data_IF_989680555942
#
_entry.id   IF_989680555942
#
_cell.length_a   1.000
_cell.length_b   1.000
_cell.length_c   1.000
_cell.angle_alpha   90.00
_cell.angle_beta   90.00
_cell.angle_gamma   90.00
#
_symmetry.space_group_name_H-M   'P 1'
#
loop_
_entity.id
_entity.type
_entity.pdbx_description
1 polymer ?
2 non-polymer ?
3 water ?
#
# COMPACT_ATOMS: atom_id res chain seq x y z
N UNK A 13 18.97 15.20 17.75
CA UNK A 13 19.78 15.85 16.67
C UNK A 13 20.08 14.86 15.54
N UNK A 14 20.38 13.61 15.91
CA UNK A 14 20.68 12.56 14.94
C UNK A 14 19.48 12.24 14.04
N UNK A 15 18.31 12.75 14.42
CA UNK A 15 17.10 12.59 13.62
C UNK A 15 16.74 13.85 12.83
N UNK A 16 17.64 14.83 12.86
CA UNK A 16 17.48 16.05 12.07
C UNK A 16 17.67 15.70 10.60
N UNK A 17 16.84 16.28 9.69
CA UNK A 17 16.77 15.92 8.27
C UNK A 17 18.12 15.69 7.55
N UNK A 18 19.01 16.65 7.61
CA UNK A 18 20.28 16.49 6.93
C UNK A 18 21.12 15.35 7.54
N UNK A 19 21.12 15.27 8.85
CA UNK A 19 21.94 14.28 9.55
C UNK A 19 21.39 12.87 9.35
N UNK A 20 20.06 12.77 9.42
CA UNK A 20 19.34 11.51 9.27
C UNK A 20 19.52 10.84 7.90
N UNK A 21 19.60 11.64 6.84
CA UNK A 21 19.86 11.13 5.51
C UNK A 21 21.30 10.66 5.39
N UNK A 22 22.24 11.45 5.90
CA UNK A 22 23.63 11.03 5.89
C UNK A 22 23.82 9.78 6.74
N UNK A 23 23.07 9.69 7.84
CA UNK A 23 23.18 8.51 8.67
C UNK A 23 22.62 7.31 7.92
N UNK A 24 21.50 7.49 7.22
CA UNK A 24 20.90 6.39 6.48
C UNK A 24 21.78 5.95 5.32
N UNK A 25 22.49 6.88 4.71
CA UNK A 25 23.43 6.58 3.65
C UNK A 25 24.48 5.57 4.12
N UNK A 26 25.17 5.89 5.20
CA UNK A 26 26.24 5.03 5.70
C UNK A 26 25.69 3.65 6.09
N UNK A 27 24.42 3.58 6.50
CA UNK A 27 23.82 2.34 6.97
C UNK A 27 23.45 1.42 5.83
N UNK A 28 23.73 1.84 4.60
CA UNK A 28 23.36 1.04 3.43
C UNK A 28 24.04 -0.33 3.47
N UNK A 29 23.29 -1.40 3.19
CA UNK A 29 23.79 -2.79 3.12
C UNK A 29 24.84 -2.96 2.03
N UNK A 30 25.82 -3.85 2.23
CA UNK A 30 26.89 -4.06 1.25
C UNK A 30 26.35 -4.81 0.05
N UNK A 31 27.16 -4.91 -1.01
CA UNK A 31 26.78 -5.76 -2.12
C UNK A 31 26.73 -7.20 -1.64
N UNK A 32 25.73 -7.94 -2.10
CA UNK A 32 25.62 -9.36 -1.76
C UNK A 32 25.83 -10.25 -2.98
N UNK A 33 26.88 -11.06 -2.96
CA UNK A 33 27.13 -12.09 -3.96
C UNK A 33 26.61 -13.45 -3.47
N UNK A 34 25.72 -14.07 -4.24
CA UNK A 34 25.21 -15.40 -3.87
C UNK A 34 26.24 -16.51 -4.05
N UNK A 35 27.08 -16.39 -5.08
CA UNK A 35 28.16 -17.35 -5.30
C UNK A 35 27.63 -18.73 -5.64
N UNK A 36 26.94 -18.84 -6.78
CA UNK A 36 26.43 -20.11 -7.26
C UNK A 36 27.60 -20.97 -7.74
N UNK A 37 27.71 -22.20 -7.18
CA UNK A 37 28.77 -23.16 -7.53
C UNK A 37 28.65 -23.70 -8.97
N UNK A 44 13.30 -23.84 -9.66
CA UNK A 44 14.14 -24.63 -8.77
C UNK A 44 15.51 -23.98 -8.52
N UNK A 45 16.33 -23.83 -9.55
CA UNK A 45 17.64 -23.19 -9.39
C UNK A 45 17.51 -21.67 -9.34
N UNK A 46 16.76 -21.10 -10.29
CA UNK A 46 16.49 -19.67 -10.24
C UNK A 46 15.88 -19.44 -8.89
N UNK A 47 14.92 -20.27 -8.52
CA UNK A 47 14.32 -20.19 -7.20
C UNK A 47 15.31 -20.52 -6.09
N UNK A 48 16.35 -21.31 -6.39
CA UNK A 48 17.33 -21.57 -5.36
C UNK A 48 18.19 -20.34 -5.15
N UNK A 49 18.62 -19.75 -6.27
CA UNK A 49 19.41 -18.55 -6.21
C UNK A 49 18.66 -17.44 -5.46
N UNK A 50 17.44 -17.14 -5.88
CA UNK A 50 16.68 -16.07 -5.26
C UNK A 50 16.60 -16.31 -3.75
N UNK A 51 16.34 -17.54 -3.36
CA UNK A 51 16.24 -17.86 -1.94
C UNK A 51 17.58 -17.75 -1.23
N UNK A 52 18.65 -18.18 -1.88
CA UNK A 52 19.92 -18.12 -1.19
C UNK A 52 20.28 -16.66 -0.93
N UNK A 53 19.91 -15.80 -1.88
CA UNK A 53 20.16 -14.36 -1.80
C UNK A 53 19.33 -13.74 -0.68
N UNK A 54 18.04 -14.02 -0.65
CA UNK A 54 17.19 -13.38 0.34
C UNK A 54 17.74 -13.66 1.72
N UNK A 55 18.13 -14.91 1.94
CA UNK A 55 18.67 -15.33 3.21
C UNK A 55 19.92 -14.54 3.57
N UNK A 56 20.82 -14.36 2.62
CA UNK A 56 21.99 -13.50 2.82
C UNK A 56 21.62 -12.02 3.07
N UNK A 57 20.66 -11.50 2.32
CA UNK A 57 20.30 -10.09 2.41
C UNK A 57 19.65 -9.77 3.75
N UNK A 58 18.90 -10.73 4.28
CA UNK A 58 18.19 -10.54 5.54
C UNK A 58 19.13 -10.29 6.71
N UNK A 59 20.30 -10.92 6.66
CA UNK A 59 21.28 -10.69 7.69
C UNK A 59 21.64 -9.21 7.69
N UNK A 60 22.06 -8.71 6.53
CA UNK A 60 22.42 -7.30 6.40
C UNK A 60 21.27 -6.33 6.62
N UNK A 61 20.05 -6.78 6.37
CA UNK A 61 18.92 -5.91 6.61
C UNK A 61 18.76 -5.63 8.11
N UNK A 62 19.03 -6.64 8.94
CA UNK A 62 18.93 -6.47 10.38
C UNK A 62 19.97 -5.43 10.81
N UNK A 63 21.18 -5.58 10.31
CA UNK A 63 22.23 -4.61 10.64
C UNK A 63 21.73 -3.23 10.29
N UNK A 64 21.10 -3.13 9.13
CA UNK A 64 20.74 -1.86 8.55
C UNK A 64 19.75 -1.19 9.48
N UNK A 65 18.70 -1.92 9.83
CA UNK A 65 17.65 -1.37 10.69
C UNK A 65 18.21 -0.93 12.05
N UNK A 66 19.16 -1.69 12.57
CA UNK A 66 19.77 -1.34 13.84
C UNK A 66 20.47 0.03 13.78
N UNK A 67 20.92 0.40 12.59
CA UNK A 67 21.62 1.66 12.40
C UNK A 67 20.70 2.84 12.16
N UNK A 68 19.41 2.58 12.02
CA UNK A 68 18.47 3.67 11.90
C UNK A 68 18.32 4.31 13.27
N UNK A 69 18.69 5.59 13.40
CA UNK A 69 18.59 6.27 14.70
C UNK A 69 17.28 6.00 15.40
N UNK A 70 17.39 5.43 16.60
CA UNK A 70 16.22 5.21 17.42
C UNK A 70 15.55 3.85 17.25
N UNK A 71 15.99 3.06 16.27
CA UNK A 71 15.29 1.81 16.04
C UNK A 71 15.55 0.89 17.23
N UNK A 72 16.83 0.76 17.56
CA UNK A 72 17.26 -0.10 18.65
C UNK A 72 16.59 0.26 19.99
N UNK A 73 16.10 1.49 20.10
CA UNK A 73 15.46 1.94 21.31
C UNK A 73 13.97 1.67 21.39
N UNK A 74 13.37 1.18 20.31
CA UNK A 74 12.00 0.68 20.41
C UNK A 74 12.07 -0.60 21.26
N UNK A 75 10.93 -1.05 21.76
CA UNK A 75 10.93 -2.31 22.50
C UNK A 75 11.36 -3.42 21.54
N UNK A 76 12.04 -4.42 22.06
CA UNK A 76 12.51 -5.50 21.21
C UNK A 76 11.29 -6.12 20.55
N UNK A 77 10.17 -6.02 21.24
CA UNK A 77 8.89 -6.49 20.72
C UNK A 77 8.60 -5.84 19.37
N UNK A 78 8.68 -4.51 19.35
CA UNK A 78 8.38 -3.77 18.15
C UNK A 78 9.40 -4.01 17.06
N UNK A 79 10.68 -4.04 17.42
CA UNK A 79 11.75 -4.26 16.45
C UNK A 79 11.51 -5.54 15.67
N UNK A 80 11.29 -6.63 16.42
CA UNK A 80 11.03 -7.93 15.84
C UNK A 80 9.77 -7.86 15.00
N UNK A 81 8.73 -7.26 15.56
CA UNK A 81 7.45 -7.11 14.88
C UNK A 81 7.62 -6.42 13.52
N UNK A 82 8.39 -5.34 13.48
CA UNK A 82 8.55 -4.59 12.26
C UNK A 82 9.38 -5.39 11.29
N UNK A 83 10.47 -5.95 11.78
CA UNK A 83 11.39 -6.71 10.93
C UNK A 83 10.76 -7.96 10.31
N UNK A 84 9.81 -8.56 11.02
CA UNK A 84 9.18 -9.78 10.54
C UNK A 84 8.23 -9.46 9.37
N UNK A 85 7.56 -8.31 9.42
CA UNK A 85 6.54 -8.00 8.41
C UNK A 85 7.01 -7.15 7.23
N UNK A 86 8.20 -6.59 7.32
CA UNK A 86 8.66 -5.69 6.27
C UNK A 86 9.69 -6.33 5.34
N UNK A 87 10.32 -7.41 5.77
CA UNK A 87 11.57 -7.82 5.14
C UNK A 87 11.41 -7.93 3.61
N UNK A 88 10.30 -8.51 3.18
CA UNK A 88 10.03 -8.74 1.75
C UNK A 88 9.95 -7.39 1.01
N UNK A 89 9.12 -6.47 1.49
CA UNK A 89 9.04 -5.13 0.90
C UNK A 89 10.41 -4.48 0.77
N UNK A 90 11.20 -4.55 1.85
CA UNK A 90 12.48 -3.84 1.88
C UNK A 90 13.47 -4.46 0.90
N UNK A 91 13.33 -5.76 0.67
CA UNK A 91 14.19 -6.41 -0.31
C UNK A 91 13.73 -5.96 -1.67
N UNK A 92 12.42 -5.86 -1.84
CA UNK A 92 11.90 -5.45 -3.13
C UNK A 92 12.28 -3.99 -3.43
N UNK A 93 12.08 -3.09 -2.47
CA UNK A 93 12.46 -1.69 -2.64
C UNK A 93 13.90 -1.59 -3.08
N UNK A 94 14.76 -2.43 -2.48
CA UNK A 94 16.17 -2.41 -2.85
C UNK A 94 16.42 -2.96 -4.25
N UNK A 95 15.62 -3.96 -4.65
CA UNK A 95 15.66 -4.51 -6.00
C UNK A 95 15.30 -3.39 -7.00
N UNK A 96 14.17 -2.76 -6.75
CA UNK A 96 13.67 -1.70 -7.61
C UNK A 96 14.70 -0.61 -7.80
N UNK A 97 15.32 -0.21 -6.72
CA UNK A 97 16.22 0.90 -6.78
C UNK A 97 17.46 0.56 -7.58
N UNK A 98 18.00 -0.64 -7.46
CA UNK A 98 19.19 -0.90 -8.28
C UNK A 98 18.80 -1.21 -9.73
N UNK A 99 17.53 -1.57 -9.93
CA UNK A 99 17.02 -1.89 -11.28
C UNK A 99 16.52 -0.67 -12.03
N UNK A 100 16.57 0.48 -11.37
CA UNK A 100 15.81 1.64 -11.78
C UNK A 100 16.24 2.20 -13.14
N UNK A 101 17.48 1.96 -13.54
CA UNK A 101 18.03 2.57 -14.74
C UNK A 101 18.10 1.58 -15.88
N UNK A 102 17.53 0.39 -15.67
CA UNK A 102 17.58 -0.64 -16.68
C UNK A 102 16.23 -1.29 -16.85
N UNK A 103 15.41 -0.74 -17.76
CA UNK A 103 14.08 -1.29 -18.04
C UNK A 103 14.19 -2.68 -18.64
N UNK A 104 13.22 -3.52 -18.31
CA UNK A 104 13.21 -4.90 -18.78
C UNK A 104 14.08 -5.84 -17.98
N UNK A 105 14.76 -5.32 -16.96
CA UNK A 105 15.65 -6.15 -16.16
C UNK A 105 15.51 -5.93 -14.66
N UNK A 106 16.06 -6.86 -13.89
CA UNK A 106 15.95 -6.79 -12.44
C UNK A 106 17.30 -7.16 -11.83
N UNK A 107 18.10 -6.15 -11.47
CA UNK A 107 19.41 -6.44 -10.89
C UNK A 107 19.22 -6.89 -9.44
N UNK A 108 19.04 -8.19 -9.24
CA UNK A 108 18.92 -8.76 -7.90
C UNK A 108 20.23 -8.67 -7.14
N UNK A 109 21.33 -9.02 -7.79
CA UNK A 109 22.64 -8.96 -7.13
C UNK A 109 23.70 -8.87 -8.20
N UNK A 110 24.95 -8.58 -7.81
CA UNK A 110 26.02 -8.35 -8.80
C UNK A 110 26.35 -9.53 -9.71
N UNK A 111 25.70 -10.67 -9.49
CA UNK A 111 25.89 -11.80 -10.40
C UNK A 111 24.57 -12.50 -10.58
N UNK A 112 23.50 -11.72 -10.55
CA UNK A 112 22.17 -12.27 -10.73
C UNK A 112 21.23 -11.21 -11.32
N UNK A 113 21.41 -10.96 -12.62
CA UNK A 113 20.55 -10.07 -13.37
C UNK A 113 19.58 -10.94 -14.15
N UNK A 114 18.29 -10.80 -13.88
CA UNK A 114 17.27 -11.54 -14.59
C UNK A 114 16.40 -10.59 -15.41
N UNK A 115 16.16 -10.89 -16.68
CA UNK A 115 15.21 -10.10 -17.45
C UNK A 115 13.84 -10.74 -17.42
N UNK A 116 12.84 -9.98 -17.81
CA UNK A 116 11.46 -10.35 -17.58
C UNK A 116 11.19 -11.79 -17.97
N UNK A 117 11.62 -12.17 -19.17
CA UNK A 117 11.24 -13.45 -19.75
C UNK A 117 11.81 -14.64 -18.99
N UNK A 118 12.96 -14.47 -18.36
CA UNK A 118 13.51 -15.53 -17.52
C UNK A 118 12.53 -15.89 -16.42
N UNK A 119 11.47 -15.11 -16.29
CA UNK A 119 10.50 -15.36 -15.25
C UNK A 119 9.39 -16.31 -15.68
N UNK A 120 9.42 -16.76 -16.93
CA UNK A 120 8.42 -17.69 -17.43
C UNK A 120 8.74 -19.11 -17.01
N UNK A 121 10.03 -19.39 -16.83
CA UNK A 121 10.48 -20.68 -16.29
C UNK A 121 9.61 -21.09 -15.11
N UNK A 122 9.72 -20.38 -14.01
CA UNK A 122 8.91 -20.70 -12.83
C UNK A 122 7.54 -20.06 -12.92
N UNK A 123 6.51 -20.86 -12.66
CA UNK A 123 5.13 -20.43 -12.81
C UNK A 123 4.79 -19.46 -11.69
N UNK A 124 4.03 -18.41 -12.03
CA UNK A 124 3.59 -17.45 -11.01
C UNK A 124 4.59 -16.33 -10.79
N UNK A 125 5.82 -16.53 -11.24
CA UNK A 125 6.88 -15.56 -11.05
C UNK A 125 6.84 -14.48 -12.11
N UNK A 126 6.46 -14.82 -13.33
CA UNK A 126 6.35 -13.81 -14.36
C UNK A 126 5.39 -12.70 -13.94
N UNK A 127 4.31 -13.09 -13.27
CA UNK A 127 3.34 -12.13 -12.80
C UNK A 127 4.00 -11.13 -11.87
N UNK A 128 4.81 -11.63 -10.95
CA UNK A 128 5.46 -10.79 -9.94
C UNK A 128 6.53 -9.91 -10.56
N UNK A 129 7.36 -10.48 -11.42
CA UNK A 129 8.36 -9.70 -12.15
C UNK A 129 7.72 -8.49 -12.84
N UNK A 130 6.49 -8.66 -13.30
CA UNK A 130 5.87 -7.59 -14.08
C UNK A 130 5.37 -6.49 -13.17
N UNK A 131 5.04 -6.83 -11.92
CA UNK A 131 4.73 -5.81 -10.92
C UNK A 131 5.98 -5.02 -10.52
N UNK A 132 7.05 -5.73 -10.22
CA UNK A 132 8.29 -5.11 -9.82
C UNK A 132 8.81 -4.20 -10.92
N UNK A 133 8.71 -4.66 -12.16
CA UNK A 133 9.22 -3.90 -13.30
C UNK A 133 8.35 -2.67 -13.53
N UNK A 134 7.04 -2.84 -13.33
CA UNK A 134 6.10 -1.76 -13.54
C UNK A 134 6.37 -0.70 -12.49
N UNK A 135 6.56 -1.18 -11.26
CA UNK A 135 6.75 -0.31 -10.10
C UNK A 135 8.10 0.43 -10.20
N UNK A 136 9.12 -0.29 -10.61
CA UNK A 136 10.41 0.30 -10.91
C UNK A 136 10.27 1.40 -11.96
N UNK A 137 9.44 1.14 -12.97
CA UNK A 137 9.29 2.05 -14.09
C UNK A 137 8.72 3.36 -13.61
N UNK A 138 7.81 3.27 -12.65
CA UNK A 138 7.18 4.44 -12.09
C UNK A 138 8.18 5.30 -11.25
N UNK A 139 9.00 4.66 -10.41
CA UNK A 139 10.09 5.34 -9.74
C UNK A 139 11.09 5.96 -10.74
N UNK A 140 11.26 5.35 -11.90
CA UNK A 140 12.12 5.98 -12.90
C UNK A 140 11.47 7.24 -13.47
N UNK A 141 10.15 7.19 -13.63
CA UNK A 141 9.42 8.31 -14.17
C UNK A 141 9.39 9.48 -13.21
N UNK A 142 9.38 9.20 -11.90
CA UNK A 142 9.33 10.24 -10.90
C UNK A 142 10.73 10.74 -10.67
N UNK A 143 11.69 10.05 -11.25
CA UNK A 143 13.07 10.43 -11.08
C UNK A 143 13.41 10.39 -9.60
N UNK A 144 13.15 9.25 -8.96
CA UNK A 144 13.45 9.05 -7.56
C UNK A 144 14.91 9.38 -7.30
N UNK A 145 15.14 10.23 -6.30
CA UNK A 145 16.48 10.65 -5.91
C UNK A 145 17.12 9.71 -4.88
N UNK A 146 18.45 9.67 -4.84
CA UNK A 146 19.15 8.83 -3.88
C UNK A 146 18.69 9.15 -2.44
N UNK A 147 18.60 10.45 -2.10
CA UNK A 147 18.09 10.83 -0.79
C UNK A 147 16.66 10.35 -0.56
N UNK A 148 15.79 10.56 -1.54
CA UNK A 148 14.39 10.20 -1.36
C UNK A 148 14.29 8.70 -1.08
N UNK A 149 15.06 7.93 -1.84
CA UNK A 149 15.06 6.48 -1.70
C UNK A 149 15.49 6.10 -0.28
N UNK A 150 16.59 6.68 0.19
CA UNK A 150 17.02 6.39 1.55
C UNK A 150 15.87 6.56 2.55
N UNK A 151 15.06 7.60 2.38
CA UNK A 151 13.99 7.86 3.34
C UNK A 151 12.85 6.88 3.14
N UNK A 152 12.53 6.62 1.88
CA UNK A 152 11.37 5.81 1.57
C UNK A 152 11.55 4.42 2.16
N UNK A 153 12.74 3.87 1.94
CA UNK A 153 13.09 2.58 2.49
C UNK A 153 12.95 2.55 4.03
N UNK A 154 13.59 3.49 4.73
CA UNK A 154 13.36 3.64 6.17
C UNK A 154 11.87 3.64 6.53
N UNK A 155 11.07 4.35 5.74
CA UNK A 155 9.66 4.46 6.05
C UNK A 155 8.93 3.14 5.84
N UNK A 156 9.45 2.32 4.94
CA UNK A 156 8.76 1.06 4.65
C UNK A 156 8.86 0.21 5.89
N UNK A 157 10.05 0.12 6.46
CA UNK A 157 10.30 -0.60 7.71
C UNK A 157 9.42 -0.08 8.82
N UNK A 158 9.44 1.23 9.04
CA UNK A 158 8.75 1.81 10.18
C UNK A 158 7.23 1.73 10.07
N UNK A 159 6.74 1.58 8.85
CA UNK A 159 5.31 1.59 8.62
C UNK A 159 4.79 0.17 8.33
N UNK A 160 5.68 -0.82 8.39
CA UNK A 160 5.35 -2.19 7.97
C UNK A 160 4.27 -2.87 8.81
N UNK A 161 4.18 -2.56 10.09
CA UNK A 161 3.13 -3.13 10.92
C UNK A 161 2.36 -2.05 11.67
N UNK A 162 1.03 -2.20 11.68
CA UNK A 162 0.09 -1.24 12.28
C UNK A 162 0.06 -1.50 13.75
N UNK A 163 0.08 -2.79 14.12
CA UNK A 163 -0.18 -3.22 15.49
C UNK A 163 0.70 -2.49 16.49
N UNK A 164 2.03 -2.53 16.28
CA UNK A 164 2.92 -1.89 17.26
C UNK A 164 2.69 -0.39 17.35
N UNK A 165 1.61 0.09 16.73
CA UNK A 165 1.28 1.50 16.73
C UNK A 165 -0.14 1.76 17.26
N UNK A 166 -0.97 0.71 17.31
CA UNK A 166 -2.33 0.86 17.83
C UNK A 166 -2.67 -0.17 18.91
N UNK A 174 6.25 2.56 23.99
CA UNK A 174 7.13 2.47 22.83
C UNK A 174 6.39 2.85 21.55
N UNK A 175 5.07 2.74 21.56
CA UNK A 175 4.28 3.19 20.42
C UNK A 175 4.56 4.67 20.20
N UNK A 176 4.48 5.45 21.29
CA UNK A 176 4.89 6.84 21.26
C UNK A 176 6.19 6.94 20.47
N UNK A 177 7.16 6.10 20.79
CA UNK A 177 8.46 6.18 20.16
C UNK A 177 8.44 5.91 18.67
N UNK A 178 7.67 4.91 18.24
CA UNK A 178 7.62 4.53 16.83
C UNK A 178 6.95 5.64 16.01
N UNK A 179 5.88 6.20 16.56
CA UNK A 179 5.19 7.30 15.92
C UNK A 179 6.15 8.47 15.69
N UNK A 180 6.95 8.80 16.70
CA UNK A 180 7.86 9.92 16.59
C UNK A 180 8.97 9.64 15.61
N UNK A 181 9.43 8.39 15.57
CA UNK A 181 10.44 7.98 14.61
C UNK A 181 9.91 8.09 13.16
N UNK A 182 8.69 7.62 12.94
CA UNK A 182 8.07 7.63 11.63
C UNK A 182 7.92 9.08 11.16
N UNK A 183 7.44 9.96 12.04
CA UNK A 183 7.35 11.38 11.73
C UNK A 183 8.72 11.94 11.40
N UNK A 184 9.73 11.44 12.08
CA UNK A 184 11.06 11.98 11.85
C UNK A 184 11.49 11.76 10.41
N UNK A 185 11.20 10.57 9.88
CA UNK A 185 11.68 10.21 8.56
C UNK A 185 10.86 10.87 7.47
N UNK A 186 9.55 10.95 7.69
CA UNK A 186 8.68 11.82 6.91
C UNK A 186 9.22 13.25 6.77
N UNK A 187 9.52 13.90 7.90
CA UNK A 187 10.02 15.27 7.85
C UNK A 187 11.27 15.31 6.98
N UNK A 188 12.07 14.26 7.07
CA UNK A 188 13.30 14.24 6.31
C UNK A 188 12.96 14.16 4.83
N UNK A 189 11.97 13.34 4.49
CA UNK A 189 11.52 13.20 3.12
C UNK A 189 10.95 14.54 2.65
N UNK A 190 10.11 15.15 3.47
CA UNK A 190 9.54 16.45 3.16
C UNK A 190 10.66 17.44 2.95
N UNK A 191 11.69 17.35 3.78
CA UNK A 191 12.80 18.30 3.66
C UNK A 191 13.54 18.12 2.34
N UNK A 192 13.88 16.86 2.05
CA UNK A 192 14.51 16.45 0.79
C UNK A 192 13.74 16.98 -0.42
N UNK A 193 12.43 16.80 -0.41
CA UNK A 193 11.62 17.27 -1.51
C UNK A 193 11.65 18.80 -1.61
N UNK A 194 11.66 19.46 -0.47
CA UNK A 194 11.66 20.91 -0.45
C UNK A 194 12.91 21.48 -1.10
N UNK A 195 14.09 21.02 -0.72
CA UNK A 195 15.30 21.59 -1.33
C UNK A 195 15.38 21.25 -2.81
N UNK A 196 14.30 20.65 -3.30
CA UNK A 196 14.15 20.37 -4.72
C UNK A 196 13.95 21.69 -5.48
N UNK A 197 13.48 22.71 -4.78
CA UNK A 197 13.29 23.99 -5.42
C UNK A 197 12.00 24.11 -6.19
N UNK A 198 11.14 23.09 -6.11
CA UNK A 198 9.84 23.13 -6.80
C UNK A 198 8.79 23.83 -5.96
N UNK A 199 7.69 24.22 -6.60
CA UNK A 199 6.65 24.99 -5.94
C UNK A 199 6.02 24.15 -4.84
N UNK A 200 5.22 24.78 -3.98
CA UNK A 200 4.61 24.08 -2.87
C UNK A 200 3.47 23.16 -3.26
N UNK A 201 2.82 23.44 -4.38
CA UNK A 201 1.79 22.53 -4.87
C UNK A 201 2.49 21.28 -5.36
N UNK A 202 3.65 21.46 -5.99
CA UNK A 202 4.36 20.33 -6.56
C UNK A 202 5.01 19.51 -5.45
N UNK A 203 5.35 20.18 -4.37
CA UNK A 203 5.98 19.48 -3.26
C UNK A 203 4.98 18.52 -2.66
N UNK A 204 3.75 18.97 -2.46
CA UNK A 204 2.71 18.11 -1.94
C UNK A 204 2.40 16.99 -2.92
N UNK A 205 2.31 17.32 -4.20
CA UNK A 205 2.00 16.30 -5.18
C UNK A 205 3.08 15.22 -5.18
N UNK A 206 4.34 15.63 -5.15
CA UNK A 206 5.43 14.66 -5.17
C UNK A 206 5.52 13.84 -3.88
N UNK A 207 5.18 14.43 -2.74
CA UNK A 207 5.06 13.64 -1.53
C UNK A 207 3.96 12.60 -1.73
N UNK A 208 2.80 13.04 -2.21
CA UNK A 208 1.68 12.12 -2.42
C UNK A 208 2.02 11.04 -3.44
N UNK A 209 2.80 11.38 -4.46
CA UNK A 209 3.04 10.39 -5.51
C UNK A 209 3.98 9.33 -5.00
N UNK A 210 4.92 9.72 -4.16
CA UNK A 210 5.89 8.80 -3.57
C UNK A 210 5.17 7.83 -2.63
N UNK A 211 4.27 8.36 -1.82
CA UNK A 211 3.65 7.57 -0.78
C UNK A 211 2.63 6.59 -1.34
N UNK A 212 2.02 6.95 -2.46
CA UNK A 212 1.09 6.04 -3.10
C UNK A 212 1.85 4.87 -3.73
N UNK A 213 3.06 5.11 -4.21
CA UNK A 213 3.83 3.98 -4.67
C UNK A 213 4.04 2.91 -3.58
N UNK A 214 4.06 3.32 -2.31
CA UNK A 214 4.26 2.36 -1.21
C UNK A 214 3.15 1.30 -1.18
N UNK A 215 1.92 1.68 -1.55
CA UNK A 215 0.84 0.72 -1.76
C UNK A 215 1.23 -0.34 -2.78
N UNK A 216 1.97 0.05 -3.81
CA UNK A 216 2.32 -0.90 -4.83
C UNK A 216 3.49 -1.78 -4.42
N UNK A 217 4.41 -1.25 -3.62
CA UNK A 217 5.47 -2.08 -3.06
C UNK A 217 4.90 -3.07 -2.04
N UNK A 218 3.94 -2.62 -1.25
CA UNK A 218 3.28 -3.51 -0.33
C UNK A 218 2.69 -4.64 -1.16
N UNK A 219 2.07 -4.26 -2.28
CA UNK A 219 1.35 -5.18 -3.13
C UNK A 219 2.28 -6.29 -3.65
N UNK A 220 3.41 -5.89 -4.21
CA UNK A 220 4.34 -6.84 -4.79
C UNK A 220 4.94 -7.72 -3.66
N UNK A 221 5.01 -7.14 -2.47
CA UNK A 221 5.50 -7.84 -1.31
C UNK A 221 4.56 -8.98 -0.96
N UNK A 222 3.26 -8.69 -0.95
CA UNK A 222 2.28 -9.70 -0.65
C UNK A 222 2.28 -10.83 -1.69
N UNK A 223 2.43 -10.49 -2.95
CA UNK A 223 2.43 -11.49 -4.01
C UNK A 223 3.61 -12.41 -3.87
N UNK A 224 4.76 -11.84 -3.54
CA UNK A 224 5.95 -12.64 -3.36
C UNK A 224 5.84 -13.54 -2.15
N UNK A 225 5.12 -13.09 -1.10
CA UNK A 225 5.00 -13.87 0.14
C UNK A 225 4.05 -15.02 -0.07
N UNK A 226 2.90 -14.73 -0.66
CA UNK A 226 1.93 -15.77 -0.94
C UNK A 226 2.61 -16.83 -1.78
N UNK A 227 3.33 -16.38 -2.82
CA UNK A 227 4.02 -17.29 -3.71
C UNK A 227 5.12 -18.04 -3.00
N UNK A 228 5.88 -17.35 -2.15
CA UNK A 228 6.99 -17.97 -1.43
C UNK A 228 6.49 -19.14 -0.59
N UNK A 229 5.29 -18.99 -0.05
CA UNK A 229 4.73 -20.00 0.82
C UNK A 229 4.08 -21.15 0.05
N UNK A 230 3.67 -20.90 -1.20
CA UNK A 230 3.14 -21.94 -2.08
C UNK A 230 4.25 -22.80 -2.67
N UNK A 231 5.47 -22.67 -2.16
CA UNK A 231 6.57 -23.39 -2.78
C UNK A 231 6.97 -24.68 -2.08
N UNK A 232 7.29 -25.69 -2.90
CA UNK A 232 7.77 -26.99 -2.43
C UNK A 232 8.82 -27.53 -3.41
N UNK A 239 13.73 -19.44 3.94
CA UNK A 239 14.10 -18.08 4.32
C UNK A 239 13.36 -17.62 5.58
N UNK A 240 12.05 -17.82 5.61
CA UNK A 240 11.26 -17.28 6.72
C UNK A 240 11.70 -17.85 8.07
N UNK A 241 11.98 -19.14 8.09
CA UNK A 241 12.44 -19.80 9.31
C UNK A 241 13.83 -19.32 9.68
N UNK A 242 14.69 -19.19 8.68
CA UNK A 242 16.03 -18.63 8.88
C UNK A 242 15.95 -17.22 9.44
N UNK A 243 14.98 -16.44 8.94
CA UNK A 243 14.75 -15.09 9.45
C UNK A 243 14.34 -15.10 10.93
N UNK A 244 13.41 -15.99 11.28
CA UNK A 244 13.01 -16.14 12.67
C UNK A 244 14.15 -16.56 13.58
N UNK A 245 15.09 -17.34 13.03
CA UNK A 245 16.31 -17.70 13.76
C UNK A 245 17.15 -16.46 14.01
N UNK A 246 17.33 -15.64 12.98
CA UNK A 246 18.06 -14.38 13.11
C UNK A 246 17.36 -13.46 14.11
N UNK A 247 16.04 -13.57 14.16
CA UNK A 247 15.23 -12.70 15.01
C UNK A 247 15.32 -13.11 16.47
N UNK A 248 15.38 -14.41 16.73
CA UNK A 248 15.63 -14.88 18.08
C UNK A 248 17.07 -14.54 18.48
N UNK A 249 18.00 -14.58 17.51
CA UNK A 249 19.39 -14.17 17.75
C UNK A 249 19.46 -12.68 18.09
N UNK A 250 18.64 -11.88 17.40
CA UNK A 250 18.48 -10.48 17.72
C UNK A 250 17.86 -10.33 19.11
N UNK B 12 -12.12 21.46 -16.46
CA UNK B 12 -11.12 21.75 -15.40
C UNK B 12 -11.83 22.04 -14.08
N UNK B 13 -12.82 22.93 -14.13
CA UNK B 13 -13.42 23.47 -12.91
C UNK B 13 -14.20 22.42 -12.10
N UNK B 14 -14.80 21.46 -12.79
CA UNK B 14 -15.55 20.40 -12.13
C UNK B 14 -14.63 19.56 -11.24
N UNK B 15 -13.32 19.66 -11.46
CA UNK B 15 -12.32 18.94 -10.68
C UNK B 15 -11.71 19.84 -9.59
N UNK B 16 -12.30 21.01 -9.39
CA UNK B 16 -11.82 21.94 -8.37
C UNK B 16 -12.08 21.40 -6.98
N UNK B 17 -11.12 21.58 -6.07
CA UNK B 17 -11.21 21.02 -4.71
C UNK B 17 -12.63 21.04 -4.10
N UNK B 18 -13.29 22.18 -4.12
CA UNK B 18 -14.59 22.26 -3.47
C UNK B 18 -15.67 21.49 -4.22
N UNK B 19 -15.74 21.67 -5.53
CA UNK B 19 -16.78 21.02 -6.31
C UNK B 19 -16.59 19.51 -6.23
N UNK B 20 -15.34 19.08 -6.33
CA UNK B 20 -14.97 17.67 -6.34
C UNK B 20 -15.48 16.88 -5.13
N UNK B 21 -15.24 17.43 -3.94
CA UNK B 21 -15.66 16.82 -2.70
C UNK B 21 -17.19 16.74 -2.62
N UNK B 22 -17.87 17.82 -2.99
CA UNK B 22 -19.33 17.77 -3.01
C UNK B 22 -19.82 16.77 -4.05
N UNK B 23 -19.13 16.68 -5.19
CA UNK B 23 -19.56 15.74 -6.19
C UNK B 23 -19.37 14.32 -5.67
N UNK B 24 -18.27 14.08 -4.97
CA UNK B 24 -18.00 12.73 -4.46
C UNK B 24 -19.02 12.41 -3.39
N UNK B 25 -19.45 13.42 -2.65
CA UNK B 25 -20.45 13.21 -1.60
C UNK B 25 -21.75 12.64 -2.18
N UNK B 26 -22.32 13.34 -3.14
CA UNK B 26 -23.55 12.87 -3.80
C UNK B 26 -23.34 11.50 -4.44
N UNK B 27 -22.13 11.23 -4.93
CA UNK B 27 -21.86 9.96 -5.60
C UNK B 27 -21.81 8.78 -4.62
N UNK B 28 -21.99 9.04 -3.34
CA UNK B 28 -21.87 7.95 -2.35
C UNK B 28 -22.92 6.87 -2.59
N UNK B 29 -22.50 5.59 -2.54
CA UNK B 29 -23.36 4.41 -2.71
C UNK B 29 -24.46 4.38 -1.66
N UNK B 30 -25.62 3.77 -1.99
CA UNK B 30 -26.74 3.68 -1.04
C UNK B 30 -26.43 2.62 0.01
N UNK B 31 -27.22 2.59 1.08
CA UNK B 31 -27.12 1.49 2.03
C UNK B 31 -27.45 0.17 1.32
N UNK B 32 -26.73 -0.89 1.63
CA UNK B 32 -26.98 -2.18 1.00
C UNK B 32 -27.49 -3.23 1.98
N UNK B 33 -28.79 -3.52 1.90
CA UNK B 33 -29.42 -4.57 2.72
C UNK B 33 -29.20 -5.93 2.08
N UNK B 34 -28.49 -6.79 2.78
CA UNK B 34 -28.17 -8.12 2.26
C UNK B 34 -29.43 -9.01 2.21
N UNK B 35 -30.33 -8.81 3.17
CA UNK B 35 -31.61 -9.50 3.16
C UNK B 35 -31.46 -11.02 3.13
N UNK B 36 -31.05 -11.59 4.27
CA UNK B 36 -30.91 -13.03 4.41
C UNK B 36 -32.24 -13.65 4.82
N UNK B 37 -32.69 -14.67 4.08
CA UNK B 37 -33.97 -15.37 4.33
C UNK B 37 -34.03 -16.11 5.67
N UNK B 44 -19.30 -20.73 5.94
CA UNK B 44 -20.30 -21.00 4.90
C UNK B 44 -21.42 -19.95 4.85
N UNK B 45 -22.16 -19.78 5.95
CA UNK B 45 -23.25 -18.81 5.96
C UNK B 45 -22.71 -17.38 6.14
N UNK B 46 -21.85 -17.19 7.14
CA UNK B 46 -21.19 -15.90 7.29
C UNK B 46 -20.47 -15.57 5.98
N UNK B 47 -19.74 -16.53 5.46
CA UNK B 47 -19.07 -16.33 4.18
C UNK B 47 -20.05 -16.29 3.04
N UNK B 48 -21.29 -16.72 3.27
CA UNK B 48 -22.32 -16.65 2.23
C UNK B 48 -22.90 -15.25 2.22
N UNK B 49 -23.13 -14.73 3.42
CA UNK B 49 -23.58 -13.36 3.58
C UNK B 49 -22.57 -12.38 2.99
N UNK B 50 -21.35 -12.42 3.50
CA UNK B 50 -20.33 -11.48 3.03
C UNK B 50 -20.26 -11.50 1.52
N UNK B 51 -20.36 -12.69 0.93
CA UNK B 51 -20.24 -12.82 -0.51
C UNK B 51 -21.44 -12.27 -1.26
N UNK B 52 -22.63 -12.44 -0.69
CA UNK B 52 -23.79 -11.91 -1.36
C UNK B 52 -23.76 -10.39 -1.27
N UNK B 53 -23.30 -9.89 -0.14
CA UNK B 53 -23.16 -8.45 0.09
C UNK B 53 -22.17 -7.87 -0.92
N UNK B 54 -20.98 -8.47 -1.01
CA UNK B 54 -19.94 -7.92 -1.87
C UNK B 54 -20.50 -7.77 -3.27
N UNK B 55 -21.27 -8.77 -3.68
CA UNK B 55 -21.81 -8.81 -5.02
C UNK B 55 -22.75 -7.63 -5.24
N UNK B 56 -23.64 -7.41 -4.27
CA UNK B 56 -24.53 -6.24 -4.30
C UNK B 56 -23.76 -4.90 -4.28
N UNK B 57 -22.75 -4.81 -3.42
CA UNK B 57 -21.96 -3.60 -3.32
C UNK B 57 -21.24 -3.28 -4.61
N UNK B 58 -20.75 -4.30 -5.30
CA UNK B 58 -20.01 -4.12 -6.56
C UNK B 58 -20.82 -3.44 -7.63
N UNK B 59 -22.13 -3.68 -7.62
CA UNK B 59 -23.01 -3.04 -8.57
C UNK B 59 -22.92 -1.55 -8.34
N UNK B 60 -23.16 -1.15 -7.09
CA UNK B 60 -23.16 0.25 -6.74
C UNK B 60 -21.80 0.91 -6.82
N UNK B 61 -20.74 0.12 -6.66
CA UNK B 61 -19.42 0.67 -6.77
C UNK B 61 -19.14 1.14 -8.19
N UNK B 62 -19.66 0.41 -9.19
CA UNK B 62 -19.48 0.78 -10.59
C UNK B 62 -20.18 2.13 -10.79
N UNK B 63 -21.41 2.23 -10.32
CA UNK B 63 -22.12 3.49 -10.46
C UNK B 63 -21.26 4.61 -9.86
N UNK B 64 -20.64 4.30 -8.72
CA UNK B 64 -19.98 5.32 -7.93
C UNK B 64 -18.80 5.85 -8.73
N UNK B 65 -17.98 4.93 -9.23
CA UNK B 65 -16.83 5.34 -10.02
C UNK B 65 -17.27 6.17 -11.22
N UNK B 66 -18.36 5.76 -11.86
CA UNK B 66 -18.83 6.44 -13.06
C UNK B 66 -19.22 7.91 -12.78
N UNK B 67 -19.47 8.21 -11.50
CA UNK B 67 -19.81 9.58 -11.09
C UNK B 67 -18.59 10.40 -10.68
N UNK B 68 -17.42 9.81 -10.67
CA UNK B 68 -16.21 10.58 -10.39
C UNK B 68 -15.84 11.34 -11.64
N UNK B 69 -15.83 12.67 -11.57
CA UNK B 69 -15.52 13.50 -12.73
C UNK B 69 -14.32 12.99 -13.50
N UNK B 70 -14.54 12.71 -14.78
CA UNK B 70 -13.46 12.29 -15.65
C UNK B 70 -13.24 10.78 -15.70
N UNK B 71 -13.83 10.04 -14.76
CA UNK B 71 -13.56 8.62 -14.75
C UNK B 71 -14.04 8.05 -16.07
N UNK B 72 -15.26 8.41 -16.42
CA UNK B 72 -15.90 7.95 -17.65
C UNK B 72 -15.11 8.33 -18.93
N UNK B 73 -14.32 9.38 -18.85
CA UNK B 73 -13.59 9.85 -20.02
C UNK B 73 -12.18 9.27 -20.11
N UNK B 74 -11.90 8.24 -19.32
CA UNK B 74 -10.69 7.44 -19.53
C UNK B 74 -11.07 6.37 -20.55
N UNK B 75 -10.07 5.68 -21.09
CA UNK B 75 -10.36 4.61 -22.03
C UNK B 75 -11.07 3.50 -21.27
N UNK B 76 -11.97 2.81 -21.95
CA UNK B 76 -12.70 1.73 -21.33
C UNK B 76 -11.72 0.75 -20.74
N UNK B 77 -10.61 0.55 -21.44
CA UNK B 77 -9.59 -0.38 -20.98
C UNK B 77 -9.10 -0.01 -19.59
N UNK B 78 -8.89 1.28 -19.36
CA UNK B 78 -8.40 1.70 -18.07
C UNK B 78 -9.49 1.64 -17.01
N UNK B 79 -10.72 1.97 -17.38
CA UNK B 79 -11.81 1.92 -16.42
C UNK B 79 -11.95 0.51 -15.86
N UNK B 80 -11.85 -0.47 -16.75
CA UNK B 80 -12.02 -1.86 -16.36
C UNK B 80 -10.82 -2.32 -15.54
N UNK B 81 -9.62 -1.94 -15.98
CA UNK B 81 -8.41 -2.23 -15.22
C UNK B 81 -8.56 -1.78 -13.76
N UNK B 82 -8.98 -0.54 -13.58
CA UNK B 82 -9.03 0.06 -12.24
C UNK B 82 -10.10 -0.61 -11.41
N UNK B 83 -11.30 -0.74 -11.98
CA UNK B 83 -12.38 -1.36 -11.24
C UNK B 83 -12.09 -2.81 -10.81
N UNK B 84 -11.45 -3.59 -11.69
CA UNK B 84 -11.10 -4.96 -11.33
C UNK B 84 -10.02 -5.00 -10.23
N UNK B 85 -9.11 -4.03 -10.24
CA UNK B 85 -7.98 -4.04 -9.30
C UNK B 85 -8.34 -3.55 -7.90
N UNK B 86 -9.34 -2.70 -7.80
CA UNK B 86 -9.55 -1.96 -6.57
C UNK B 86 -10.74 -2.45 -5.75
N UNK B 87 -11.62 -3.23 -6.36
CA UNK B 87 -12.96 -3.37 -5.80
C UNK B 87 -12.90 -3.83 -4.34
N UNK B 88 -11.98 -4.75 -4.03
CA UNK B 88 -11.82 -5.23 -2.66
C UNK B 88 -11.38 -4.09 -1.70
N UNK B 89 -10.29 -3.39 -2.03
CA UNK B 89 -9.86 -2.22 -1.24
C UNK B 89 -10.99 -1.23 -1.04
N UNK B 90 -11.73 -0.92 -2.10
CA UNK B 90 -12.75 0.10 -1.97
C UNK B 90 -13.85 -0.38 -1.04
N UNK B 91 -14.13 -1.68 -1.09
CA UNK B 91 -15.17 -2.26 -0.23
C UNK B 91 -14.69 -2.23 1.21
N UNK B 92 -13.42 -2.56 1.40
CA UNK B 92 -12.82 -2.53 2.72
C UNK B 92 -12.73 -1.11 3.27
N UNK B 93 -12.31 -0.17 2.43
CA UNK B 93 -12.27 1.24 2.84
C UNK B 93 -13.64 1.66 3.33
N UNK B 94 -14.69 1.23 2.63
CA UNK B 94 -16.04 1.57 3.06
C UNK B 94 -16.42 0.91 4.38
N UNK B 95 -15.93 -0.31 4.60
CA UNK B 95 -16.17 -1.03 5.85
C UNK B 95 -15.56 -0.25 7.02
N UNK B 96 -14.27 0.02 6.91
CA UNK B 96 -13.52 0.77 7.92
C UNK B 96 -14.21 2.06 8.29
N UNK B 97 -14.70 2.75 7.28
CA UNK B 97 -15.29 4.05 7.53
C UNK B 97 -16.59 3.95 8.32
N UNK B 98 -17.46 3.01 7.98
CA UNK B 98 -18.69 2.95 8.78
C UNK B 98 -18.47 2.31 10.15
N UNK B 99 -17.41 1.52 10.27
CA UNK B 99 -17.03 0.88 11.53
C UNK B 99 -16.25 1.80 12.46
N UNK B 100 -15.94 2.99 11.98
CA UNK B 100 -14.85 3.77 12.54
C UNK B 100 -15.13 4.20 13.99
N UNK B 101 -16.38 4.23 14.38
CA UNK B 101 -16.74 4.74 15.69
C UNK B 101 -17.14 3.64 16.64
N UNK B 102 -16.88 2.40 16.24
CA UNK B 102 -17.26 1.28 17.07
C UNK B 102 -16.15 0.27 17.09
N UNK B 103 -15.23 0.43 18.04
CA UNK B 103 -14.10 -0.49 18.20
C UNK B 103 -14.59 -1.90 18.52
N UNK B 104 -13.89 -2.89 18.00
CA UNK B 104 -14.24 -4.28 18.24
C UNK B 104 -15.28 -4.82 17.29
N UNK B 105 -15.82 -3.95 16.43
CA UNK B 105 -16.89 -4.35 15.51
C UNK B 105 -16.63 -3.95 14.07
N UNK B 106 -17.37 -4.57 13.18
CA UNK B 106 -17.27 -4.28 11.75
C UNK B 106 -18.67 -4.19 11.20
N UNK B 107 -19.14 -2.96 10.97
CA UNK B 107 -20.45 -2.77 10.38
C UNK B 107 -20.33 -2.99 8.87
N UNK B 108 -20.59 -4.22 8.43
CA UNK B 108 -20.56 -4.56 7.01
C UNK B 108 -21.76 -4.00 6.27
N UNK B 109 -22.93 -4.07 6.89
CA UNK B 109 -24.14 -3.55 6.28
C UNK B 109 -25.15 -3.33 7.40
N UNK B 110 -26.27 -2.66 7.13
CA UNK B 110 -27.27 -2.38 8.16
C UNK B 110 -27.90 -3.61 8.84
N UNK B 111 -27.69 -4.80 8.29
CA UNK B 111 -28.19 -5.98 8.98
C UNK B 111 -27.09 -7.02 9.11
N UNK B 112 -25.86 -6.56 9.14
CA UNK B 112 -24.72 -7.45 9.26
C UNK B 112 -23.57 -6.80 10.01
N UNK B 113 -23.70 -6.75 11.33
CA UNK B 113 -22.64 -6.27 12.20
C UNK B 113 -21.95 -7.47 12.82
N UNK B 114 -20.65 -7.58 12.62
CA UNK B 114 -19.88 -8.68 13.21
C UNK B 114 -18.85 -8.13 14.17
N UNK B 115 -18.57 -8.84 15.26
CA UNK B 115 -17.47 -8.44 16.13
C UNK B 115 -16.32 -9.42 16.01
N UNK B 116 -15.15 -8.99 16.48
CA UNK B 116 -13.92 -9.71 16.23
C UNK B 116 -14.16 -11.21 16.35
N UNK B 117 -14.70 -11.62 17.49
CA UNK B 117 -14.78 -13.04 17.84
C UNK B 117 -15.51 -13.88 16.81
N UNK B 118 -16.59 -13.36 16.27
CA UNK B 118 -17.34 -14.09 15.26
C UNK B 118 -16.47 -14.47 14.07
N UNK B 119 -15.27 -13.90 14.04
CA UNK B 119 -14.36 -14.21 12.95
C UNK B 119 -13.61 -15.53 13.16
N UNK B 120 -13.85 -16.16 14.30
CA UNK B 120 -13.19 -17.42 14.61
C UNK B 120 -13.86 -18.59 13.91
N UNK B 121 -15.16 -18.47 13.68
CA UNK B 121 -15.91 -19.50 12.98
C UNK B 121 -15.17 -19.95 11.73
N UNK B 122 -15.12 -19.08 10.73
CA UNK B 122 -14.40 -19.40 9.50
C UNK B 122 -12.89 -19.20 9.69
N UNK B 123 -12.11 -20.18 9.24
CA UNK B 123 -10.67 -20.18 9.42
C UNK B 123 -10.05 -19.17 8.46
N UNK B 124 -9.04 -18.45 8.95
CA UNK B 124 -8.33 -17.48 8.12
C UNK B 124 -8.93 -16.08 8.23
N UNK B 125 -10.22 -16.04 8.52
CA UNK B 125 -10.96 -14.80 8.57
C UNK B 125 -10.57 -13.97 9.79
N UNK B 126 -10.21 -14.64 10.88
CA UNK B 126 -9.86 -13.90 12.09
C UNK B 126 -8.65 -13.02 11.88
N UNK B 127 -7.68 -13.49 11.09
CA UNK B 127 -6.51 -12.70 10.83
C UNK B 127 -6.92 -11.41 10.10
N UNK B 128 -7.76 -11.55 9.08
CA UNK B 128 -8.20 -10.42 8.29
C UNK B 128 -8.94 -9.41 9.16
N UNK B 129 -9.95 -9.87 9.89
CA UNK B 129 -10.70 -9.00 10.80
C UNK B 129 -9.76 -8.17 11.67
N UNK B 130 -8.62 -8.73 12.03
CA UNK B 130 -7.75 -8.04 12.95
C UNK B 130 -6.96 -6.94 12.25
N UNK B 131 -6.66 -7.13 10.97
CA UNK B 131 -6.09 -6.07 10.16
C UNK B 131 -7.12 -4.96 9.97
N UNK B 132 -8.32 -5.34 9.56
CA UNK B 132 -9.36 -4.37 9.30
C UNK B 132 -9.64 -3.56 10.55
N UNK B 133 -9.67 -4.23 11.69
CA UNK B 133 -9.99 -3.56 12.93
C UNK B 133 -8.84 -2.67 13.39
N UNK B 134 -7.61 -3.14 13.13
CA UNK B 134 -6.44 -2.37 13.50
C UNK B 134 -6.41 -1.10 12.65
N UNK B 135 -6.64 -1.26 11.35
CA UNK B 135 -6.64 -0.15 10.41
C UNK B 135 -7.74 0.87 10.69
N UNK B 136 -8.93 0.37 11.03
CA UNK B 136 -10.01 1.22 11.47
C UNK B 136 -9.62 2.04 12.71
N UNK B 137 -8.77 1.50 13.56
CA UNK B 137 -8.44 2.19 14.82
C UNK B 137 -7.46 3.29 14.52
N UNK B 138 -6.61 3.00 13.55
CA UNK B 138 -5.58 3.97 13.14
C UNK B 138 -6.24 5.15 12.38
N UNK B 139 -7.36 4.89 11.69
CA UNK B 139 -8.17 5.97 11.13
C UNK B 139 -8.99 6.71 12.18
N UNK B 140 -9.35 6.04 13.28
CA UNK B 140 -10.11 6.72 14.35
C UNK B 140 -9.18 7.60 15.19
N UNK B 141 -7.93 7.18 15.31
CA UNK B 141 -6.94 7.98 16.01
C UNK B 141 -6.59 9.27 15.25
N UNK B 142 -6.55 9.19 13.92
CA UNK B 142 -6.19 10.35 13.09
C UNK B 142 -7.38 11.24 12.94
N UNK B 143 -8.51 10.77 13.43
CA UNK B 143 -9.75 11.50 13.31
C UNK B 143 -10.05 11.81 11.83
N UNK B 144 -10.13 10.75 11.01
CA UNK B 144 -10.45 10.91 9.59
C UNK B 144 -11.72 11.71 9.42
N UNK B 145 -11.67 12.75 8.60
CA UNK B 145 -12.80 13.63 8.33
C UNK B 145 -13.67 13.06 7.20
N UNK B 146 -14.94 13.40 7.22
CA UNK B 146 -15.86 12.92 6.20
C UNK B 146 -15.37 13.31 4.78
N UNK B 147 -14.87 14.52 4.57
CA UNK B 147 -14.33 14.79 3.24
C UNK B 147 -12.98 14.18 2.95
N UNK B 148 -12.16 14.02 3.99
CA UNK B 148 -10.88 13.32 3.80
C UNK B 148 -11.15 11.89 3.30
N UNK B 149 -12.18 11.29 3.86
CA UNK B 149 -12.58 9.95 3.49
C UNK B 149 -13.02 9.90 2.03
N UNK B 150 -13.90 10.84 1.64
CA UNK B 150 -14.34 10.86 0.25
C UNK B 150 -13.17 10.91 -0.69
N UNK B 151 -12.14 11.70 -0.36
CA UNK B 151 -11.02 11.85 -1.29
C UNK B 151 -10.19 10.59 -1.30
N UNK B 152 -10.00 10.03 -0.12
CA UNK B 152 -9.12 8.87 0.04
C UNK B 152 -9.65 7.70 -0.78
N UNK B 153 -10.94 7.43 -0.65
CA UNK B 153 -11.59 6.38 -1.40
C UNK B 153 -11.43 6.58 -2.93
N UNK B 154 -11.73 7.79 -3.42
CA UNK B 154 -11.42 8.10 -4.82
C UNK B 154 -9.99 7.73 -5.19
N UNK B 155 -9.05 8.02 -4.30
CA UNK B 155 -7.64 7.81 -4.62
C UNK B 155 -7.35 6.32 -4.71
N UNK B 156 -8.07 5.54 -3.91
CA UNK B 156 -7.81 4.10 -3.86
C UNK B 156 -8.13 3.50 -5.22
N UNK B 157 -9.27 3.90 -5.79
CA UNK B 157 -9.65 3.50 -7.14
C UNK B 157 -8.62 3.97 -8.15
N UNK B 158 -8.35 5.27 -8.17
CA UNK B 158 -7.47 5.83 -9.19
C UNK B 158 -6.03 5.30 -9.10
N UNK B 159 -5.66 4.83 -7.92
CA UNK B 159 -4.29 4.37 -7.71
C UNK B 159 -4.18 2.83 -7.68
N UNK B 160 -5.32 2.15 -7.86
CA UNK B 160 -5.36 0.69 -7.74
C UNK B 160 -4.50 -0.07 -8.76
N UNK B 161 -4.33 0.46 -9.96
CA UNK B 161 -3.46 -0.20 -10.93
C UNK B 161 -2.34 0.68 -11.45
N UNK B 162 -1.14 0.11 -11.56
CA UNK B 162 0.02 0.83 -12.05
C UNK B 162 0.06 0.87 -13.55
N UNK B 163 -0.28 -0.27 -14.18
CA UNK B 163 -0.07 -0.47 -15.61
C UNK B 163 -0.67 0.64 -16.48
N UNK B 164 -1.94 1.01 -16.25
CA UNK B 164 -2.58 2.05 -17.04
C UNK B 164 -1.90 3.41 -16.89
N UNK B 165 -0.77 3.43 -16.18
CA UNK B 165 -0.02 4.67 -15.96
C UNK B 165 1.40 4.55 -16.52
N UNK B 166 1.85 3.33 -16.81
CA UNK B 166 3.20 3.12 -17.34
C UNK B 166 3.20 2.18 -18.53
N UNK B 174 -4.46 8.28 -22.70
CA UNK B 174 -5.35 8.10 -21.56
C UNK B 174 -4.57 8.02 -20.24
N UNK B 175 -3.31 7.63 -20.33
CA UNK B 175 -2.44 7.65 -19.16
C UNK B 175 -2.28 9.10 -18.68
N UNK B 176 -2.10 10.01 -19.64
CA UNK B 176 -2.12 11.44 -19.36
C UNK B 176 -3.35 11.80 -18.55
N UNK B 177 -4.50 11.26 -18.92
CA UNK B 177 -5.75 11.64 -18.27
C UNK B 177 -5.84 11.10 -16.85
N UNK B 178 -5.34 9.89 -16.63
CA UNK B 178 -5.42 9.26 -15.32
C UNK B 178 -4.53 10.02 -14.34
N UNK B 179 -3.32 10.35 -14.78
CA UNK B 179 -2.38 11.10 -13.97
C UNK B 179 -3.02 12.43 -13.55
N UNK B 180 -3.66 13.08 -14.50
CA UNK B 180 -4.30 14.35 -14.21
C UNK B 180 -5.39 14.17 -13.17
N UNK B 181 -6.21 13.15 -13.34
CA UNK B 181 -7.30 12.88 -12.40
C UNK B 181 -6.76 12.60 -10.98
N UNK B 182 -5.69 11.81 -10.94
CA UNK B 182 -5.08 11.40 -9.69
C UNK B 182 -4.47 12.62 -9.00
N UNK B 183 -3.88 13.53 -9.77
CA UNK B 183 -3.41 14.80 -9.20
C UNK B 183 -4.58 15.65 -8.71
N UNK B 184 -5.72 15.55 -9.37
CA UNK B 184 -6.84 16.39 -8.99
C UNK B 184 -7.34 16.04 -7.59
N UNK B 185 -7.50 14.74 -7.35
CA UNK B 185 -8.06 14.26 -6.09
C UNK B 185 -7.07 14.49 -4.95
N UNK B 186 -5.80 14.23 -5.22
CA UNK B 186 -4.75 14.64 -4.31
C UNK B 186 -4.85 16.12 -3.92
N UNK B 187 -4.93 17.01 -4.90
CA UNK B 187 -5.04 18.43 -4.61
C UNK B 187 -6.23 18.67 -3.71
N UNK B 188 -7.31 17.95 -3.99
CA UNK B 188 -8.51 18.10 -3.21
C UNK B 188 -8.26 17.69 -1.75
N UNK B 189 -7.55 16.58 -1.56
CA UNK B 189 -7.19 16.12 -0.23
C UNK B 189 -6.30 17.15 0.46
N UNK B 190 -5.26 17.60 -0.24
CA UNK B 190 -4.39 18.63 0.30
C UNK B 190 -5.23 19.84 0.67
N UNK B 191 -6.16 20.21 -0.18
CA UNK B 191 -7.00 21.37 0.08
C UNK B 191 -7.81 21.16 1.36
N UNK B 192 -8.44 19.98 1.46
CA UNK B 192 -9.22 19.59 2.64
C UNK B 192 -8.37 19.70 3.91
N UNK B 193 -7.16 19.13 3.86
CA UNK B 193 -6.28 19.19 5.00
C UNK B 193 -5.87 20.63 5.29
N UNK B 194 -5.72 21.44 4.26
CA UNK B 194 -5.26 22.79 4.47
C UNK B 194 -6.27 23.59 5.29
N UNK B 195 -7.52 23.62 4.86
CA UNK B 195 -8.52 24.40 5.60
C UNK B 195 -8.78 23.83 6.99
N UNK B 196 -8.02 22.80 7.32
CA UNK B 196 -7.98 22.25 8.67
C UNK B 196 -7.44 23.32 9.61
N UNK B 197 -6.63 24.24 9.06
CA UNK B 197 -6.14 25.34 9.86
C UNK B 197 -4.82 25.04 10.55
N UNK B 198 -4.39 23.78 10.51
CA UNK B 198 -3.16 23.39 11.20
C UNK B 198 -1.93 23.92 10.46
N UNK B 199 -0.77 23.83 11.11
CA UNK B 199 0.44 24.40 10.56
C UNK B 199 0.84 23.66 9.28
N UNK B 200 1.92 24.08 8.65
CA UNK B 200 2.33 23.49 7.39
C UNK B 200 3.14 22.21 7.57
N UNK B 201 3.87 22.10 8.67
CA UNK B 201 4.60 20.88 8.93
C UNK B 201 3.59 19.80 9.22
N UNK B 202 2.50 20.19 9.87
CA UNK B 202 1.47 19.23 10.28
C UNK B 202 0.63 18.82 9.07
N UNK B 203 0.44 19.76 8.16
CA UNK B 203 -0.30 19.47 6.94
C UNK B 203 0.42 18.37 6.17
N UNK B 204 1.72 18.52 6.01
CA UNK B 204 2.49 17.47 5.38
C UNK B 204 2.42 16.17 6.18
N UNK B 205 2.62 16.24 7.48
CA UNK B 205 2.61 15.03 8.25
C UNK B 205 1.28 14.30 8.09
N UNK B 206 0.18 15.04 8.12
CA UNK B 206 -1.12 14.40 8.00
C UNK B 206 -1.38 13.84 6.59
N UNK B 207 -0.85 14.51 5.57
CA UNK B 207 -0.97 13.96 4.23
C UNK B 207 -0.20 12.63 4.25
N UNK B 208 1.04 12.68 4.72
CA UNK B 208 1.86 11.48 4.79
C UNK B 208 1.22 10.39 5.66
N UNK B 209 0.47 10.77 6.68
CA UNK B 209 -0.01 9.74 7.58
C UNK B 209 -1.18 9.03 6.96
N UNK B 210 -2.01 9.78 6.25
CA UNK B 210 -3.17 9.24 5.54
C UNK B 210 -2.69 8.31 4.41
N UNK B 211 -1.66 8.73 3.69
CA UNK B 211 -1.27 7.98 2.52
C UNK B 211 -0.55 6.69 2.88
N UNK B 212 0.21 6.70 3.96
CA UNK B 212 0.86 5.47 4.42
C UNK B 212 -0.21 4.46 4.82
N UNK B 213 -1.32 4.92 5.35
CA UNK B 213 -2.40 4.01 5.63
C UNK B 213 -2.84 3.22 4.38
N UNK B 214 -2.79 3.85 3.20
CA UNK B 214 -3.24 3.17 2.00
C UNK B 214 -2.49 1.85 1.81
N UNK B 215 -1.22 1.79 2.21
CA UNK B 215 -0.46 0.54 2.16
C UNK B 215 -1.13 -0.55 2.99
N UNK B 216 -1.74 -0.15 4.10
CA UNK B 216 -2.34 -1.12 4.97
C UNK B 216 -3.67 -1.59 4.42
N UNK B 217 -4.43 -0.68 3.80
CA UNK B 217 -5.63 -1.07 3.09
C UNK B 217 -5.32 -2.01 1.91
N UNK B 218 -4.32 -1.64 1.12
CA UNK B 218 -3.91 -2.51 0.04
C UNK B 218 -3.69 -3.89 0.67
N UNK B 219 -2.92 -3.88 1.74
CA UNK B 219 -2.48 -5.10 2.41
C UNK B 219 -3.65 -5.99 2.81
N UNK B 220 -4.66 -5.42 3.45
CA UNK B 220 -5.81 -6.19 3.89
C UNK B 220 -6.61 -6.64 2.68
N UNK B 221 -6.60 -5.82 1.65
CA UNK B 221 -7.26 -6.16 0.40
C UNK B 221 -6.66 -7.45 -0.15
N UNK B 222 -5.34 -7.55 -0.11
CA UNK B 222 -4.68 -8.72 -0.64
C UNK B 222 -4.97 -9.97 0.19
N UNK B 223 -5.11 -9.82 1.51
CA UNK B 223 -5.33 -10.98 2.35
C UNK B 223 -6.74 -11.49 2.14
N UNK B 224 -7.65 -10.56 1.88
CA UNK B 224 -9.02 -10.95 1.62
C UNK B 224 -9.15 -11.64 0.28
N UNK B 225 -8.41 -11.18 -0.71
CA UNK B 225 -8.49 -11.76 -2.06
C UNK B 225 -7.95 -13.18 -2.03
N UNK B 226 -6.80 -13.33 -1.40
CA UNK B 226 -6.19 -14.64 -1.29
C UNK B 226 -7.16 -15.58 -0.58
N UNK B 227 -7.70 -15.14 0.53
CA UNK B 227 -8.64 -15.95 1.28
C UNK B 227 -9.88 -16.26 0.46
N UNK B 228 -10.30 -15.32 -0.39
CA UNK B 228 -11.50 -15.51 -1.18
C UNK B 228 -11.27 -16.56 -2.25
N UNK B 229 -10.09 -16.52 -2.84
CA UNK B 229 -9.77 -17.45 -3.89
C UNK B 229 -9.49 -18.85 -3.37
N UNK B 230 -9.10 -18.98 -2.11
CA UNK B 230 -8.88 -20.30 -1.56
C UNK B 230 -10.21 -20.98 -1.30
N UNK B 231 -11.29 -20.23 -1.25
CA UNK B 231 -12.57 -20.82 -0.85
C UNK B 231 -13.29 -21.60 -1.93
N UNK B 232 -14.09 -22.56 -1.48
CA UNK B 232 -15.01 -23.35 -2.31
C UNK B 232 -16.26 -23.70 -1.49
N UNK B 239 -18.14 -13.99 -6.62
CA UNK B 239 -18.14 -12.54 -6.72
C UNK B 239 -17.26 -12.07 -7.89
N UNK B 240 -16.05 -12.62 -8.02
CA UNK B 240 -15.11 -12.13 -9.02
C UNK B 240 -15.62 -12.31 -10.45
N UNK B 241 -16.24 -13.46 -10.71
CA UNK B 241 -16.81 -13.74 -12.02
C UNK B 241 -18.02 -12.85 -12.27
N UNK B 242 -18.85 -12.69 -11.25
CA UNK B 242 -20.00 -11.78 -11.32
C UNK B 242 -19.57 -10.35 -11.59
N UNK B 243 -18.42 -9.97 -11.04
CA UNK B 243 -17.82 -8.67 -11.32
C UNK B 243 -17.39 -8.54 -12.78
N UNK B 244 -16.79 -9.60 -13.32
CA UNK B 244 -16.37 -9.60 -14.72
C UNK B 244 -17.58 -9.52 -15.65
N UNK B 245 -18.70 -10.12 -15.25
CA UNK B 245 -19.94 -9.97 -15.99
C UNK B 245 -20.38 -8.50 -15.97
N UNK B 246 -20.40 -7.91 -14.77
CA UNK B 246 -20.73 -6.50 -14.63
C UNK B 246 -19.80 -5.63 -15.44
N UNK B 247 -18.54 -6.04 -15.50
CA UNK B 247 -17.52 -5.29 -16.20
C UNK B 247 -17.68 -5.40 -17.72
N UNK B 248 -18.18 -6.55 -18.17
CA UNK B 248 -18.49 -6.69 -19.59
C UNK B 248 -19.72 -5.86 -19.95
N UNK B 249 -20.72 -5.79 -19.05
CA UNK B 249 -21.93 -5.00 -19.29
C UNK B 249 -21.63 -3.50 -19.25
N UNK B 250 -20.77 -3.11 -18.32
CA UNK B 250 -20.20 -1.76 -18.31
C UNK B 250 -19.53 -1.49 -19.65
N UNK B 251 -18.94 -2.54 -20.22
CA UNK B 251 -18.23 -2.48 -21.52
C UNK B 251 -19.15 -2.48 -22.74
N UNK B 252 -20.37 -2.96 -22.58
CA UNK B 252 -21.33 -2.99 -23.69
C UNK B 252 -22.40 -1.90 -23.49
#
# INVERSE_FOLDING_TARGET
MHHHHHHRELLLDALSPEQLVLTLLEAEPPHVLISRPSAPFTEASMMMSLTKLADKELVHMISWAKKIPGFVELSLFDQVRLLESCWMEVLMMGLMWRSIDHPGKLIFAPDLVLDRDEGKCVEGILEIFDMLLATTSRFRELKLQHKEYLCVKAMILLNSSMYPLVTATQDADSSRKLAHLLNAVTDALVWVIAKSGISSQQQSMRLANLLMLLSHVRHASNKGMEHLLNMKCKNVVPVYDLLLEMLNAHVLRGCKS
MHHHHHHRELLLDALSPEQLVLTLLEAEPPHVLISRPSAPFTEASMMMSLTKLADKELVHMISWAKKIPGFVELSLFDQVRLLESCWMEVLMMGLMWRSIDHPGKLIFAPDLVLDRDEGKCVEGILEIFDMLLATTSRFRELKLQHKEYLCVKAMILLNSSMYPLVTATQDADSSRKLAHLLNAVTDALVWVIAKSGISSQQQSMRLANLLMLLSHVRHASNKGMEHLLNMKCKNVVPVYDLLLEMLNAHVLRGCKS
#
